data_IF_444362758901
#
_entry.id   IF_444362758901
#
_cell.length_a   1.000
_cell.length_b   1.000
_cell.length_c   1.000
_cell.angle_alpha   90.00
_cell.angle_beta   90.00
_cell.angle_gamma   90.00
#
_symmetry.space_group_name_H-M   'P 1'
#
loop_
_entity.id
_entity.type
_entity.pdbx_description
1 polymer ?
#
# COMPACT_ATOMS: atom_id res chain seq x y z
N UNK A 1 -2.51 -35.73 2.82
CA UNK A 1 -3.58 -35.52 2.61
C UNK A 1 -4.72 -36.55 3.20
N UNK A 2 -4.29 -37.64 4.12
CA UNK A 2 -4.64 -38.64 5.32
C UNK A 2 -4.77 -37.34 5.97
N UNK A 3 -3.95 -36.81 6.63
CA UNK A 3 -4.31 -35.70 7.93
C UNK A 3 -5.29 -35.02 7.92
N UNK A 4 -5.95 -34.60 6.81
CA UNK A 4 -7.18 -33.41 6.65
C UNK A 4 -8.57 -34.00 7.09
N UNK A 5 -8.09 -35.36 6.15
CA UNK A 5 -9.65 -35.86 6.29
C UNK A 5 -9.54 -37.17 7.95
N UNK A 6 -8.62 -37.15 8.44
CA UNK A 6 -8.91 -37.77 10.04
C UNK A 6 -9.45 -36.56 10.82
N UNK A 7 -8.84 -35.50 10.24
CA UNK A 7 -9.51 -34.15 11.62
C UNK A 7 -10.92 -33.80 11.13
N UNK A 8 -11.50 -33.81 10.24
CA UNK A 8 -12.63 -33.91 9.47
C UNK A 8 -13.74 -34.62 10.19
N UNK A 9 -13.31 -36.15 10.32
CA UNK A 9 -13.81 -37.33 10.52
C UNK A 9 -14.15 -37.35 12.20
N UNK A 10 -13.14 -36.42 13.44
CA UNK A 10 -13.19 -36.64 14.43
C UNK A 10 -14.23 -35.20 14.56
N UNK A 11 -13.97 -34.07 13.75
CA UNK A 11 -15.43 -33.22 14.38
C UNK A 11 -16.24 -33.53 13.87
N UNK A 12 -17.05 -34.57 12.85
CA UNK A 12 -18.06 -35.29 12.91
C UNK A 12 -18.54 -35.91 13.89
N UNK A 13 -17.67 -36.50 14.57
CA UNK A 13 -17.77 -37.44 15.96
C UNK A 13 -18.45 -36.52 17.05
N UNK A 14 -17.50 -35.55 17.37
CA UNK A 14 -17.88 -34.73 18.28
C UNK A 14 -19.05 -33.75 18.10
N UNK A 15 -19.46 -33.82 16.53
CA UNK A 15 -20.76 -32.85 16.61
C UNK A 15 -21.79 -33.93 16.75
N UNK A 16 -21.99 -35.31 16.43
CA UNK A 16 -22.91 -36.16 16.48
C UNK A 16 -23.07 -36.35 17.79
N UNK A 17 -22.11 -36.40 18.90
CA UNK A 17 -22.46 -36.57 20.13
C UNK A 17 -22.93 -35.05 20.96
N UNK A 18 -22.68 -33.97 20.36
CA UNK A 18 -23.00 -32.99 21.04
C UNK A 18 -24.85 -32.57 20.50
N UNK A 19 -24.88 -33.07 19.00
CA UNK A 19 -26.91 -33.38 18.64
C UNK A 19 -27.54 -34.20 19.45
N UNK A 20 -27.09 -35.30 20.01
CA UNK A 20 -27.69 -36.14 21.14
C UNK A 20 -27.86 -35.64 22.09
N UNK A 21 -27.17 -34.63 22.56
CA UNK A 21 -27.61 -34.37 23.88
C UNK A 21 -28.46 -32.65 24.06
N UNK A 22 -28.55 -32.34 22.79
CA UNK A 22 -29.55 -31.42 22.65
C UNK A 22 -31.00 -31.97 22.21
N UNK A 23 -32.25 -30.77 22.81
CA UNK A 23 -33.34 -31.53 22.95
C UNK A 23 -33.61 -30.93 21.08
N UNK A 24 -34.68 -31.33 20.58
CA UNK A 24 -35.39 -31.34 19.39
C UNK A 24 -35.75 -29.79 18.80
N UNK A 25 -36.19 -28.63 19.80
CA UNK A 25 -36.25 -27.38 20.01
C UNK A 25 -34.87 -26.76 20.14
N UNK A 26 -34.39 -27.15 20.30
CA UNK A 26 -32.77 -26.28 20.31
C UNK A 26 -32.06 -26.73 19.09
N UNK A 27 -32.59 -28.02 18.56
CA UNK A 27 -31.51 -28.28 17.42
C UNK A 27 -32.61 -27.46 16.27
N UNK A 28 -33.65 -27.79 16.12
CA UNK A 28 -34.39 -26.28 15.04
C UNK A 28 -33.85 -25.20 15.11
N UNK A 29 -33.79 -24.48 16.28
CA UNK A 29 -33.31 -22.84 16.52
C UNK A 29 -31.68 -22.99 16.25
N UNK A 30 -30.66 -24.22 16.82
CA UNK A 30 -29.74 -23.74 16.00
C UNK A 30 -29.44 -23.87 14.33
N UNK A 31 -29.97 -24.65 13.82
CA UNK A 31 -30.25 -24.98 12.35
C UNK A 31 -30.99 -23.63 11.26
N UNK A 32 -31.52 -23.16 12.37
CA UNK A 32 -32.07 -21.79 11.50
C UNK A 32 -30.53 -20.33 11.52
N UNK A 33 -30.38 -20.53 13.17
CA UNK A 33 -29.33 -19.51 13.12
C UNK A 33 -28.14 -19.77 12.10
N UNK A 34 -27.82 -20.39 11.91
CA UNK A 34 -27.14 -21.10 10.81
C UNK A 34 -27.26 -21.36 10.23
N UNK A 35 -28.23 -21.46 9.15
CA UNK A 35 -29.08 -21.22 7.89
C UNK A 35 -28.64 -19.32 7.70
N UNK A 36 -29.52 -18.58 8.44
CA UNK A 36 -29.36 -17.15 8.35
C UNK A 36 -27.54 -16.91 8.88
N UNK A 37 -26.64 -16.99 9.32
CA UNK A 37 -25.43 -17.08 9.44
C UNK A 37 -24.47 -17.45 8.00
N UNK A 38 -24.72 -18.68 7.63
CA UNK A 38 -24.39 -19.35 5.90
C UNK A 38 -25.17 -17.95 5.22
N UNK A 39 -26.09 -17.40 5.14
CA UNK A 39 -26.78 -16.52 4.16
C UNK A 39 -25.59 -15.12 4.23
N UNK A 40 -25.71 -14.93 5.33
CA UNK A 40 -24.75 -13.75 5.64
C UNK A 40 -22.99 -13.51 4.94
N UNK A 41 -22.50 -14.56 5.52
CA UNK A 41 -21.31 -15.22 4.95
C UNK A 41 -21.06 -15.07 3.46
N UNK A 42 -22.09 -16.19 3.06
CA UNK A 42 -22.46 -15.57 1.83
C UNK A 42 -22.57 -14.44 0.60
N UNK A 43 -22.76 -13.67 1.40
CA UNK A 43 -23.09 -12.49 1.28
C UNK A 43 -21.68 -11.33 0.88
N UNK A 44 -21.16 -11.57 2.46
CA UNK A 44 -20.25 -11.13 2.82
C UNK A 44 -18.68 -11.56 2.03
N UNK A 45 -18.57 -12.97 1.74
CA UNK A 45 -17.78 -13.36 0.37
C UNK A 45 -18.23 -13.03 -0.77
N UNK A 46 -18.99 -12.70 -1.26
CA UNK A 46 -19.74 -12.01 -2.89
C UNK A 46 -19.04 -10.28 -2.55
N UNK A 47 -19.21 -9.80 -1.52
CA UNK A 47 -18.80 -8.22 -1.86
C UNK A 47 -17.18 -8.19 -1.53
N UNK A 48 -16.45 -8.94 -0.52
CA UNK A 48 -15.29 -9.15 -0.64
C UNK A 48 -14.26 -9.20 -2.28
N UNK A 49 -15.13 -10.50 -2.80
CA UNK A 49 -14.52 -10.83 -3.82
C UNK A 49 -14.77 -9.70 -4.84
N UNK A 50 -16.11 -9.06 -4.85
CA UNK A 50 -15.58 -8.08 -5.93
C UNK A 50 -15.07 -6.36 -5.36
N UNK A 51 -14.73 -6.53 -4.17
CA UNK A 51 -14.26 -5.37 -3.46
C UNK A 51 -12.10 -5.61 -3.82
N UNK A 52 -11.81 -7.40 -3.89
CA UNK A 52 -10.89 -7.63 -4.47
C UNK A 52 -10.57 -7.40 -5.82
N UNK A 53 -11.42 -7.97 -6.84
CA UNK A 53 -11.39 -7.71 -8.26
C UNK A 53 -11.13 -6.06 -8.53
N UNK A 54 -12.03 -5.50 -7.95
CA UNK A 54 -11.67 -4.00 -7.86
C UNK A 54 -10.83 -3.21 -7.51
N UNK A 55 -9.99 -3.47 -6.66
CA UNK A 55 -8.50 -3.54 -6.03
C UNK A 55 -7.80 -3.78 -6.86
N UNK A 56 -7.48 -5.25 -7.54
CA UNK A 56 -6.56 -5.91 -8.33
C UNK A 56 -6.56 -5.02 -9.91
N UNK A 57 -7.68 -4.63 -10.54
CA UNK A 57 -8.00 -3.93 -11.67
C UNK A 57 -7.07 -2.44 -11.35
N UNK A 58 -7.24 -1.71 -10.51
CA UNK A 58 -6.17 -0.48 -9.75
C UNK A 58 -5.28 -0.61 -9.56
N UNK A 59 -4.64 -2.16 -9.36
CA UNK A 59 -3.40 -2.32 -9.37
C UNK A 59 -2.43 -2.50 -10.66
N UNK A 60 -3.33 -3.10 -11.60
CA UNK A 60 -2.88 -3.46 -12.75
C UNK A 60 -2.91 -2.22 -13.13
N UNK A 61 -3.85 -1.01 -13.43
CA UNK A 61 -4.01 -0.07 -14.14
C UNK A 61 -2.76 0.88 -13.95
N UNK A 62 -2.29 1.14 -12.21
CA UNK A 62 -1.44 1.81 -12.04
C UNK A 62 -0.04 1.38 -12.26
N UNK A 63 -0.06 0.22 -12.04
CA UNK A 63 1.44 -0.77 -12.75
C UNK A 63 1.88 -0.28 -13.83
N UNK A 64 0.97 -0.26 -14.98
CA UNK A 64 1.00 0.42 -16.38
C UNK A 64 1.27 1.47 -16.61
N UNK A 65 0.34 2.35 -15.85
CA UNK A 65 0.75 4.31 -15.47
C UNK A 65 2.38 4.27 -14.88
N UNK A 66 2.89 3.73 -14.12
CA UNK A 66 4.59 3.71 -13.95
C UNK A 66 5.00 3.02 -14.83
N UNK A 67 4.90 2.30 -15.25
CA UNK A 67 5.38 1.40 -16.73
C UNK A 67 5.66 2.53 -17.75
N UNK A 68 4.73 2.90 -17.90
CA UNK A 68 4.24 4.23 -19.18
C UNK A 68 5.67 5.55 -18.74
N UNK A 69 5.46 5.80 -17.30
CA UNK A 69 6.05 6.76 -16.50
C UNK A 69 7.61 6.35 -16.57
N UNK A 70 8.14 5.23 -16.14
CA UNK A 70 9.38 4.45 -16.53
C UNK A 70 10.27 4.57 -17.64
N UNK A 71 9.31 4.45 -18.79
CA UNK A 71 9.65 4.39 -20.20
C UNK A 71 11.06 5.44 -20.05
N UNK A 72 11.90 5.03 -20.59
CA UNK A 72 12.92 6.01 -21.21
C UNK A 72 12.28 7.01 -22.24
N UNK A 73 12.81 8.40 -22.22
CA UNK A 73 14.17 8.55 -21.89
C UNK A 73 13.87 9.51 -20.43
N UNK A 74 14.52 9.23 -19.24
CA UNK A 74 15.12 9.95 -18.05
C UNK A 74 16.00 10.65 -18.05
N UNK A 75 16.25 11.53 -17.03
CA UNK A 75 17.45 12.56 -17.07
C UNK A 75 18.34 11.60 -15.41
N UNK A 76 19.14 11.98 -16.02
CA UNK A 76 20.06 11.22 -15.00
C UNK A 76 20.40 12.38 -13.89
N UNK A 77 20.42 12.08 -12.64
CA UNK A 77 20.69 13.04 -11.23
C UNK A 77 21.16 12.09 -10.34
N UNK A 78 21.78 13.07 -9.37
CA UNK A 78 22.66 12.99 -8.08
C UNK A 78 21.70 13.36 -6.74
N UNK A 79 21.42 12.57 -5.94
CA UNK A 79 20.72 12.93 -4.94
C UNK A 79 22.17 13.89 -4.24
N UNK A 80 21.97 14.68 -3.30
CA UNK A 80 23.03 15.96 -2.94
C UNK A 80 22.25 15.33 -1.21
N UNK A 81 21.09 15.37 -0.86
CA UNK A 81 20.51 15.95 0.45
C UNK A 81 19.14 15.48 0.67
N UNK A 82 19.16 14.47 2.09
CA UNK A 82 17.88 14.26 2.38
C UNK A 82 17.45 15.37 3.26
N UNK A 83 16.21 15.76 3.40
CA UNK A 83 16.06 16.41 4.41
C UNK A 83 14.73 16.08 5.22
N UNK A 84 14.94 15.87 6.30
CA UNK A 84 13.11 15.68 7.23
C UNK A 84 12.70 17.14 7.72
N UNK A 85 11.30 17.04 6.74
CA UNK A 85 10.45 18.16 7.32
C UNK A 85 9.68 17.59 8.27
N UNK A 86 9.70 18.30 9.22
CA UNK A 86 8.81 18.40 10.20
C UNK A 86 7.99 19.64 10.26
N UNK A 87 6.83 19.68 10.04
CA UNK A 87 6.05 20.69 10.22
C UNK A 87 6.18 21.52 11.47
N UNK A 88 6.26 20.83 12.84
CA UNK A 88 6.37 21.25 14.02
C UNK A 88 7.71 22.18 14.38
N UNK A 89 9.25 22.16 13.56
CA UNK A 89 9.53 22.68 13.55
C UNK A 89 10.04 24.06 12.72
N UNK A 90 8.54 24.18 11.65
CA UNK A 90 8.84 25.40 10.57
C UNK A 90 7.45 25.74 11.84
N UNK A 91 7.26 25.70 13.20
CA UNK A 91 6.05 26.62 13.49
C UNK A 91 6.27 27.89 13.89
N UNK A 92 7.66 28.61 13.23
CA UNK A 92 8.35 29.76 13.97
C UNK A 92 7.84 30.80 13.02
N UNK A 93 7.64 30.84 11.65
CA UNK A 93 8.21 32.05 10.86
C UNK A 93 7.16 32.44 10.09
N UNK A 94 5.75 32.17 9.66
CA UNK A 94 4.90 32.40 8.73
C UNK A 94 3.43 32.56 9.02
N UNK A 95 3.63 33.75 10.03
CA UNK A 95 1.91 34.66 9.96
C UNK A 95 1.98 35.11 8.75
N UNK A 96 1.47 34.03 7.53
CA UNK A 96 1.03 34.91 6.03
C UNK A 96 -0.04 33.80 5.86
N UNK A 97 -0.95 34.53 5.49
CA UNK A 97 -2.02 33.43 5.00
C UNK A 97 -2.26 33.04 3.35
N UNK A 98 -1.10 32.54 3.16
CA UNK A 98 -1.12 31.95 2.14
C UNK A 98 -0.08 30.70 2.24
N UNK A 99 -0.56 29.32 3.01
CA UNK A 99 0.47 28.62 3.62
C UNK A 99 0.66 27.36 2.36
N UNK A 100 1.66 27.29 1.85
CA UNK A 100 1.97 26.74 1.07
C UNK A 100 1.73 24.97 1.57
N UNK A 101 0.73 24.59 0.20
CA UNK A 101 0.38 22.76 1.14
C UNK A 101 1.73 21.76 0.79
N UNK A 102 2.37 22.28 0.40
CA UNK A 102 3.79 21.58 0.44
C UNK A 102 4.84 21.09 1.30
N UNK A 103 4.90 23.08 2.38
CA UNK A 103 5.59 23.04 3.37
C UNK A 103 5.00 22.01 4.46
N UNK A 104 3.02 22.03 4.63
CA UNK A 104 2.71 21.85 5.60
C UNK A 104 3.10 19.22 5.41
N UNK A 105 3.49 19.25 4.56
CA UNK A 105 3.72 17.64 4.47
C UNK A 105 4.79 17.28 5.39
N UNK A 106 4.38 16.49 6.38
CA UNK A 106 5.16 15.46 6.62
C UNK A 106 5.97 14.96 5.52
N UNK A 107 7.53 14.72 5.66
CA UNK A 107 8.16 14.17 5.06
C UNK A 107 9.54 13.91 5.16
N UNK A 108 10.35 13.24 4.43
CA UNK A 108 11.76 13.49 3.26
C UNK A 108 11.52 13.95 2.50
N UNK A 109 11.92 14.87 2.44
CA UNK A 109 12.66 15.67 0.70
C UNK A 109 13.33 15.56 0.53
N UNK A 110 13.69 15.63 -0.81
CA UNK A 110 15.14 15.49 -1.66
C UNK A 110 16.01 16.27 -2.48
N UNK A 111 16.98 16.78 -2.06
CA UNK A 111 17.94 18.19 -3.07
C UNK A 111 18.84 16.96 -4.24
N UNK A 112 17.89 17.25 -5.28
CA UNK A 112 18.80 16.21 -6.53
C UNK A 112 19.45 17.42 -7.29
N UNK A 113 20.85 16.77 -7.73
CA UNK A 113 21.59 17.52 -8.81
C UNK A 113 20.96 17.19 -10.02
N UNK A 114 20.59 17.38 -11.01
CA UNK A 114 20.55 16.97 -12.75
C UNK A 114 21.90 17.33 -13.26
N UNK A 115 22.38 16.39 -14.21
CA UNK A 115 23.53 16.11 -15.35
C UNK A 115 23.24 17.69 -15.91
N UNK A 116 22.40 18.79 -15.87
CA UNK A 116 22.72 19.77 -16.67
C UNK A 116 22.54 20.91 -15.32
N UNK A 117 23.48 20.37 -14.39
CA UNK A 117 24.44 21.23 -13.07
C UNK A 117 23.10 21.73 -12.69
N UNK A 118 21.95 21.78 -12.37
CA UNK A 118 20.51 22.41 -12.32
C UNK A 118 20.47 21.63 -10.89
N UNK A 119 20.18 22.41 -9.67
CA UNK A 119 19.34 21.78 -8.25
C UNK A 119 18.01 22.51 -8.36
N UNK A 120 17.60 21.03 -7.67
CA UNK A 120 15.71 20.52 -7.72
C UNK A 120 15.78 20.87 -6.09
N UNK A 121 15.01 21.12 -4.99
CA UNK A 121 13.89 20.81 -4.60
C UNK A 121 13.15 20.03 -4.34
N UNK A 122 12.69 18.62 -4.08
CA UNK A 122 11.89 18.04 -3.96
C UNK A 122 11.04 17.67 -2.96
N UNK A 123 9.96 18.22 -2.63
CA UNK A 123 8.80 17.35 -1.71
C UNK A 123 8.60 16.49 -1.42
N UNK A 124 8.27 15.91 -2.20
CA UNK A 124 8.37 14.81 -2.13
C UNK A 124 9.33 13.62 -3.61
N UNK A 125 9.78 12.51 -2.92
CA UNK A 125 11.23 12.00 -3.43
C UNK A 125 10.69 11.77 -4.88
N UNK A 126 9.11 10.81 -4.96
CA UNK A 126 8.93 9.80 -6.05
C UNK A 126 8.64 8.32 -5.62
N UNK A 127 8.43 7.65 -6.99
CA UNK A 127 8.52 6.34 -6.54
C UNK A 127 9.53 5.51 -5.49
N UNK A 128 10.80 5.84 -5.63
CA UNK A 128 11.45 5.36 -4.68
C UNK A 128 11.53 5.59 -3.23
N UNK A 129 11.79 4.33 -2.28
CA UNK A 129 11.73 4.77 -1.02
C UNK A 129 12.64 5.60 -0.58
N UNK A 130 12.17 6.97 0.58
CA UNK A 130 13.59 7.62 1.02
C UNK A 130 14.46 7.30 1.47
N UNK A 131 14.18 6.37 2.27
CA UNK A 131 14.97 5.69 3.40
C UNK A 131 16.70 4.33 2.81
N UNK A 132 16.21 4.14 1.14
CA UNK A 132 16.97 3.55 0.69
C UNK A 132 18.29 4.57 0.18
N UNK A 133 17.62 6.08 -0.12
CA UNK A 133 18.56 6.88 -0.80
C UNK A 133 19.50 7.33 0.20
N UNK A 134 20.96 7.68 -0.67
CA UNK A 134 21.76 8.20 0.27
C UNK A 134 22.24 9.63 -0.60
N UNK A 135 22.50 10.76 0.35
CA UNK A 135 23.62 11.41 -0.26
C UNK A 135 25.13 11.04 -1.17
N UNK A 136 24.78 11.53 -2.70
CA UNK A 136 26.15 10.58 -3.84
C UNK A 136 25.20 9.45 -4.38
N UNK A 137 23.84 9.18 -4.51
CA UNK A 137 23.66 8.08 -4.81
C UNK A 137 23.00 8.75 -6.63
N UNK A 138 23.25 8.36 -7.78
CA UNK A 138 22.56 8.43 -9.12
C UNK A 138 21.29 7.84 -9.09
N UNK A 139 20.36 8.49 -9.77
CA UNK A 139 19.42 8.35 -9.77
C UNK A 139 18.62 9.04 -10.98
N UNK A 140 17.53 8.00 -11.51
CA UNK A 140 16.68 8.19 -12.57
C UNK A 140 15.86 9.44 -12.36
N UNK A 141 15.45 10.32 -12.64
CA UNK A 141 14.78 11.59 -12.38
C UNK A 141 13.65 11.68 -13.78
N UNK A 142 12.69 12.29 -14.07
CA UNK A 142 11.68 12.98 -14.98
C UNK A 142 11.87 13.63 -15.38
N UNK A 143 12.05 14.16 -16.39
CA UNK A 143 12.27 15.25 -17.36
C UNK A 143 11.81 16.66 -17.18
N UNK A 144 10.58 16.40 -16.94
CA UNK A 144 9.44 17.35 -16.53
C UNK A 144 8.69 17.69 -15.49
N UNK A 145 8.89 16.78 -14.49
CA UNK A 145 8.52 16.72 -12.71
C UNK A 145 9.50 16.69 -12.05
N UNK A 146 10.61 16.39 -12.36
CA UNK A 146 11.72 15.59 -11.78
C UNK A 146 12.05 14.60 -10.49
N UNK A 147 10.48 13.97 -10.61
CA UNK A 147 10.14 13.03 -9.42
C UNK A 147 11.86 11.63 -9.66
N UNK A 148 12.21 11.25 -8.32
CA UNK A 148 12.59 10.31 -8.77
C UNK A 148 11.88 9.20 -9.02
N UNK A 149 12.00 8.08 -9.97
CA UNK A 149 11.65 7.15 -10.52
C UNK A 149 12.59 5.45 -10.45
N UNK A 150 13.98 5.67 -9.94
CA UNK A 150 14.37 4.45 -10.08
C UNK A 150 16.17 5.00 -9.55
N UNK A 151 16.49 3.92 -8.63
CA UNK A 151 17.87 4.17 -8.35
C UNK A 151 18.76 3.78 -9.22
N UNK A 152 19.87 4.41 -9.71
CA UNK A 152 20.94 3.94 -10.92
C UNK A 152 22.06 3.14 -10.34
N UNK A 153 22.86 2.36 -10.47
CA UNK A 153 23.85 1.57 -10.11
C UNK A 153 24.68 2.45 -10.21
N UNK A 154 25.78 2.46 -8.99
CA UNK A 154 27.01 3.44 -9.42
C UNK A 154 27.96 2.84 -10.15
N UNK A 155 28.77 3.47 -11.15
CA UNK A 155 29.63 3.51 -12.06
C UNK A 155 30.73 3.31 -11.11
#
# INVERSE_FOLDING_TARGET
MSSSQDTAMEDIEALSDEINRMSNDELINRTRLLDSEIKIMRSEVMRINHELSAQKDKIKENTEKIKVNKALPYLVSNVIELLDIDPQNQGEEEEGANIDLDSMRKGKSAVVKTSTRQTYFLPVIGLVDADKLKPGDLVGVNKDSYLILETLPQE
#
